data_IF_474678631227
#
_entry.id   IF_474678631227
#
_cell.length_a   1.000
_cell.length_b   1.000
_cell.length_c   1.000
_cell.angle_alpha   90.00
_cell.angle_beta   90.00
_cell.angle_gamma   90.00
#
_symmetry.space_group_name_H-M   'P 1'
#
loop_
_entity.id
_entity.type
_entity.pdbx_description
1 polymer ?
#
# COMPACT_ATOMS: atom_id res chain seq x y z
N UNK A 1 15.54 -2.04 -6.43
CA UNK A 1 16.18 -3.09 -6.05
C UNK A 1 15.38 -3.99 -6.82
N UNK A 2 14.73 -4.12 -7.09
CA UNK A 2 14.57 -5.97 -8.08
C UNK A 2 14.88 -5.66 -9.42
N UNK A 3 15.59 -4.82 -10.02
CA UNK A 3 16.42 -4.80 -11.24
C UNK A 3 17.91 -5.10 -10.80
N UNK A 4 18.53 -4.13 -9.73
CA UNK A 4 19.88 -4.77 -9.52
C UNK A 4 20.07 -6.85 -9.12
N UNK A 5 19.14 -7.04 -8.43
CA UNK A 5 18.73 -8.40 -8.15
C UNK A 5 18.82 -9.20 -9.07
N UNK A 6 17.85 -8.68 -10.49
CA UNK A 6 17.70 -9.67 -11.64
C UNK A 6 18.96 -9.33 -12.45
N UNK A 7 19.76 -7.89 -12.70
CA UNK A 7 20.40 -8.40 -13.36
C UNK A 7 22.07 -9.31 -13.07
N UNK A 8 22.61 -8.99 -11.68
CA UNK A 8 23.83 -9.98 -11.08
C UNK A 8 23.26 -11.23 -10.53
N UNK A 9 21.76 -11.17 -10.48
CA UNK A 9 21.36 -12.88 -9.99
C UNK A 9 20.20 -13.61 -10.43
N UNK A 10 19.75 -13.23 -11.45
CA UNK A 10 18.52 -13.75 -12.16
C UNK A 10 19.14 -14.93 -13.04
N UNK A 11 20.29 -15.24 -13.46
CA UNK A 11 21.22 -16.67 -13.58
C UNK A 11 21.25 -17.33 -12.52
N UNK A 12 20.62 -17.34 -11.43
CA UNK A 12 21.44 -18.27 -10.04
C UNK A 12 20.01 -18.96 -9.26
N UNK A 13 19.97 -20.00 -9.98
CA UNK A 13 18.95 -21.17 -10.13
C UNK A 13 18.44 -21.10 -8.44
N UNK A 14 17.00 -20.80 -8.26
CA UNK A 14 16.74 -20.83 -6.59
C UNK A 14 17.04 -21.99 -5.74
N UNK A 15 17.25 -22.13 -4.56
CA UNK A 15 18.07 -22.50 -3.70
C UNK A 15 17.16 -23.99 -2.85
N UNK A 16 15.66 -23.30 -3.34
CA UNK A 16 14.53 -23.95 -3.33
C UNK A 16 13.61 -24.16 -4.60
N UNK A 17 13.47 -25.56 -4.86
CA UNK A 17 12.43 -25.74 -5.80
C UNK A 17 11.09 -25.15 -6.01
N UNK A 18 10.55 -24.70 -6.99
CA UNK A 18 9.27 -23.86 -6.95
C UNK A 18 8.41 -25.13 -6.19
N UNK A 19 6.58 -24.22 -5.77
CA UNK A 19 5.78 -24.48 -4.97
C UNK A 19 5.15 -25.66 -5.95
N UNK A 20 5.23 -25.69 -7.32
CA UNK A 20 4.65 -26.70 -8.47
C UNK A 20 5.53 -27.71 -8.52
N UNK A 21 6.52 -27.66 -8.06
CA UNK A 21 7.45 -29.14 -8.52
C UNK A 21 7.26 -29.75 -7.23
N UNK A 22 6.98 -29.10 -6.24
CA UNK A 22 7.38 -29.06 -4.18
C UNK A 22 5.63 -29.99 -4.38
N UNK A 23 4.60 -29.26 -5.15
CA UNK A 23 3.02 -30.12 -4.98
C UNK A 23 3.31 -31.59 -5.72
N UNK A 24 3.95 -31.82 -6.69
CA UNK A 24 4.08 -33.03 -7.70
C UNK A 24 4.70 -34.19 -6.61
N UNK A 25 5.70 -33.45 -6.30
CA UNK A 25 6.50 -34.56 -5.57
C UNK A 25 5.88 -34.94 -4.51
N UNK A 26 4.96 -34.36 -3.43
CA UNK A 26 4.09 -35.01 -3.14
C UNK A 26 3.07 -35.77 -3.40
N UNK A 27 2.36 -35.28 -4.17
CA UNK A 27 1.61 -36.11 -4.86
C UNK A 27 2.15 -37.56 -5.37
N UNK A 28 3.57 -37.85 -5.66
CA UNK A 28 4.06 -38.99 -5.73
C UNK A 28 4.86 -39.59 -4.89
N UNK A 29 4.79 -39.05 -3.32
CA UNK A 29 5.17 -39.34 -2.26
C UNK A 29 4.89 -40.92 -1.56
N UNK A 30 3.29 -41.50 -2.15
CA UNK A 30 3.30 -43.31 -1.69
C UNK A 30 4.12 -43.79 -2.48
N UNK A 31 4.84 -43.56 -3.29
CA UNK A 31 5.41 -44.75 -4.03
C UNK A 31 6.92 -44.91 -3.65
N UNK A 32 7.30 -44.11 -2.59
CA UNK A 32 8.58 -43.76 -1.76
C UNK A 32 8.38 -44.51 -0.77
N UNK A 33 9.11 -45.56 -0.49
CA UNK A 33 9.69 -46.45 0.90
C UNK A 33 9.87 -45.07 2.13
N UNK A 34 8.93 -45.29 3.18
CA UNK A 34 9.05 -44.52 4.43
C UNK A 34 8.92 -43.03 3.80
N UNK A 35 8.11 -42.78 3.51
CA UNK A 35 8.01 -40.99 3.46
C UNK A 35 7.76 -40.25 4.42
N UNK A 36 7.24 -40.85 5.59
CA UNK A 36 6.89 -40.07 7.00
C UNK A 36 8.58 -39.77 7.50
N UNK A 37 9.51 -40.64 7.40
CA UNK A 37 10.93 -39.62 7.28
C UNK A 37 11.59 -38.73 6.57
N UNK A 38 11.16 -39.11 5.32
CA UNK A 38 12.29 -38.25 4.13
C UNK A 38 11.28 -36.63 3.97
N UNK A 39 9.97 -36.96 4.49
CA UNK A 39 9.53 -35.52 4.51
C UNK A 39 9.15 -34.90 5.93
N UNK A 40 9.61 -35.16 6.98
CA UNK A 40 9.40 -34.98 8.24
C UNK A 40 9.68 -33.12 8.47
N UNK A 41 10.36 -32.66 7.54
CA UNK A 41 10.70 -31.27 7.87
C UNK A 41 10.47 -30.60 5.84
N UNK A 42 9.43 -31.12 5.82
CA UNK A 42 8.61 -30.38 4.41
C UNK A 42 8.56 -29.31 4.72
N UNK A 43 8.32 -28.07 4.01
CA UNK A 43 7.80 -26.66 4.29
C UNK A 43 6.19 -27.23 4.41
N UNK A 44 5.35 -26.77 5.06
CA UNK A 44 4.01 -26.43 4.80
C UNK A 44 3.59 -25.46 3.86
N UNK A 45 3.81 -26.43 3.04
CA UNK A 45 2.75 -25.65 1.80
C UNK A 45 1.68 -24.91 1.92
N UNK A 46 0.21 -25.27 2.40
CA UNK A 46 -0.81 -24.80 2.67
C UNK A 46 -0.73 -23.94 3.59
N UNK A 47 0.10 -23.71 4.74
CA UNK A 47 0.60 -22.69 5.33
C UNK A 47 0.91 -20.90 4.57
N UNK A 48 1.69 -21.80 3.97
CA UNK A 48 2.50 -20.54 3.09
C UNK A 48 1.40 -20.43 2.20
N UNK A 49 0.63 -20.75 1.73
CA UNK A 49 -0.77 -20.24 0.57
C UNK A 49 -1.74 -19.22 1.41
N UNK A 50 -2.04 -19.70 2.85
CA UNK A 50 -2.46 -18.92 3.58
C UNK A 50 -1.66 -17.81 3.90
N UNK A 51 -0.40 -17.92 4.44
CA UNK A 51 -0.23 -16.84 4.82
C UNK A 51 0.05 -15.43 3.35
N UNK A 52 0.02 -15.88 2.25
CA UNK A 52 0.19 -15.41 1.39
C UNK A 52 -0.96 -14.34 1.07
N UNK A 53 -2.39 -15.45 1.35
CA UNK A 53 -3.40 -15.13 0.66
C UNK A 53 -3.65 -13.62 1.76
N UNK A 54 -3.32 -14.09 3.21
CA UNK A 54 -3.53 -12.89 4.12
C UNK A 54 -2.27 -11.96 3.86
N UNK A 55 -1.40 -11.89 3.32
CA UNK A 55 -0.31 -11.17 2.59
C UNK A 55 -1.18 -10.12 2.12
N UNK A 56 -2.03 -10.78 0.83
CA UNK A 56 -2.50 -9.98 -0.14
C UNK A 56 -3.93 -9.09 0.58
N UNK A 57 -4.45 -9.82 1.04
CA UNK A 57 -5.98 -9.16 1.35
C UNK A 57 -5.31 -8.13 2.50
N UNK A 58 -4.52 -7.80 3.39
CA UNK A 58 -3.95 -7.37 3.97
C UNK A 58 -3.71 -5.80 3.36
N UNK A 59 -2.74 -6.27 2.09
CA UNK A 59 -1.96 -5.33 1.07
C UNK A 59 -2.72 -4.06 0.71
N UNK A 60 -4.39 -4.66 0.28
CA UNK A 60 -5.09 -3.81 0.02
C UNK A 60 -5.79 -2.27 0.76
N UNK A 61 -5.94 -3.28 1.88
CA UNK A 61 -6.47 -2.91 3.21
C UNK A 61 -5.43 -1.63 3.43
N UNK A 62 -4.14 -1.90 3.62
CA UNK A 62 -3.21 -0.61 4.12
C UNK A 62 -3.05 0.04 2.96
N UNK A 63 -3.08 -0.44 1.35
CA UNK A 63 -2.92 0.89 0.40
C UNK A 63 -4.66 2.05 0.80
N UNK A 64 -5.52 1.58 0.83
CA UNK A 64 -7.03 1.85 1.54
C UNK A 64 -6.06 3.26 2.67
N UNK A 65 -6.26 2.62 3.37
CA UNK A 65 -5.89 3.20 4.74
C UNK A 65 -4.33 4.11 4.92
N UNK A 66 -3.98 4.09 4.01
CA UNK A 66 -2.62 5.33 3.41
C UNK A 66 -3.15 6.38 2.32
N UNK A 67 -4.00 5.80 1.73
CA UNK A 67 -4.45 7.15 0.59
C UNK A 67 -5.54 8.03 1.61
N UNK A 68 -6.53 7.14 2.61
CA UNK A 68 -7.32 8.04 2.98
C UNK A 68 -6.65 8.94 4.00
N UNK A 69 -5.55 8.20 5.01
CA UNK A 69 -4.64 9.07 5.89
C UNK A 69 -4.19 10.47 5.00
N UNK A 70 -3.42 10.12 3.90
CA UNK A 70 -2.98 10.82 2.94
C UNK A 70 -3.64 12.27 2.70
N UNK A 71 -5.00 11.80 2.33
CA UNK A 71 -6.36 12.93 1.91
C UNK A 71 -7.06 13.85 3.50
N UNK A 72 -6.73 13.44 4.57
CA UNK A 72 -6.96 13.59 5.27
C UNK A 72 -6.03 14.82 6.11
N UNK A 73 -4.78 14.22 5.83
CA UNK A 73 -4.11 15.20 6.25
C UNK A 73 -3.79 16.04 4.94
N UNK A 74 -4.09 16.21 3.56
CA UNK A 74 -3.97 17.19 2.56
C UNK A 74 -5.12 18.06 3.20
N UNK A 75 -6.53 17.67 3.61
CA UNK A 75 -7.23 18.48 4.02
C UNK A 75 -7.03 19.57 5.20
N UNK A 76 -6.75 18.96 6.30
CA UNK A 76 -5.77 19.36 8.01
C UNK A 76 -5.45 20.41 7.26
N UNK A 77 -3.85 19.91 6.40
CA UNK A 77 -2.60 21.16 5.84
C UNK A 77 -3.47 22.56 5.21
N UNK A 78 -4.33 22.19 4.19
CA UNK A 78 -4.86 22.98 3.46
C UNK A 78 -5.96 24.32 4.74
N UNK A 79 -6.75 23.55 5.89
CA UNK A 79 -7.38 24.29 6.60
C UNK A 79 -6.54 25.29 6.94
N UNK A 80 -5.14 24.16 7.57
CA UNK A 80 -4.43 25.24 8.48
C UNK A 80 -3.93 26.74 7.61
N UNK A 81 -3.77 26.37 6.49
CA UNK A 81 -3.53 27.33 5.54
C UNK A 81 -4.36 28.63 4.87
N UNK A 82 -5.38 28.82 5.27
CA UNK A 82 -6.92 29.17 5.18
C UNK A 82 -7.17 30.04 6.16
N UNK A 83 -6.46 29.32 7.87
CA UNK A 83 -6.87 29.82 9.20
C UNK A 83 -5.93 31.27 9.14
N UNK A 84 -5.06 31.24 8.98
CA UNK A 84 -3.53 32.54 9.46
C UNK A 84 -3.90 33.60 8.45
N UNK A 85 -5.55 33.94 7.41
CA UNK A 85 -6.51 35.13 7.02
C UNK A 85 -7.13 35.66 8.04
N UNK A 86 -6.88 36.96 8.20
CA UNK A 86 -7.66 38.19 9.28
C UNK A 86 -8.32 38.88 8.11
N UNK A 87 -9.20 39.15 8.82
CA UNK A 87 -10.42 39.96 7.67
C UNK A 87 -9.85 41.78 7.75
N UNK A 88 -9.48 42.31 6.87
CA UNK A 88 -9.36 43.74 7.19
C UNK A 88 -10.20 44.22 8.26
N UNK A 89 -10.16 45.48 8.65
CA UNK A 89 -10.94 45.80 10.32
C UNK A 89 -12.05 47.01 9.31
N UNK A 90 -11.61 47.57 7.84
CA UNK A 90 -12.26 48.47 7.02
C UNK A 90 -13.38 47.05 7.22
N UNK A 91 -13.41 46.13 6.76
CA UNK A 91 -14.07 45.14 6.06
C UNK A 91 -15.43 44.98 7.24
N UNK A 92 -14.64 44.14 8.25
CA UNK A 92 -15.41 44.01 9.25
C UNK A 92 -16.66 45.05 9.90
N UNK A 93 -16.17 46.11 10.15
CA UNK A 93 -16.86 47.43 10.38
C UNK A 93 -17.57 47.97 9.43
N UNK A 94 -17.50 47.54 8.42
CA UNK A 94 -19.11 47.49 7.18
C UNK A 94 -19.66 46.42 7.25
N UNK A 95 -19.63 45.12 8.23
CA UNK A 95 -19.95 44.34 8.54
C UNK A 95 -20.14 42.81 7.05
N UNK A 96 -19.08 43.00 6.68
CA UNK A 96 -18.70 41.64 5.88
C UNK A 96 -17.24 41.05 6.40
N UNK A 97 -17.49 39.72 6.22
CA UNK A 97 -16.84 38.86 6.70
C UNK A 97 -15.39 38.58 5.50
N UNK A 98 -15.88 39.13 4.34
CA UNK A 98 -14.73 38.64 3.07
C UNK A 98 -14.83 39.91 2.24
N UNK A 99 -13.45 40.11 1.70
CA UNK A 99 -12.86 41.09 1.56
C UNK A 99 -13.15 41.41 -0.38
N UNK A 100 -13.09 42.18 -0.88
CA UNK A 100 -13.99 42.75 -1.91
C UNK A 100 -12.52 41.55 -3.15
N UNK A 101 -11.24 41.44 -3.06
CA UNK A 101 -10.17 40.60 -3.72
C UNK A 101 -10.11 39.45 -3.27
N UNK A 102 -10.78 38.99 -2.22
CA UNK A 102 -10.82 37.90 -2.27
C UNK A 102 -12.18 37.24 -3.03
N UNK A 103 -12.99 38.16 -2.89
CA UNK A 103 -14.42 37.58 -4.07
C UNK A 103 -13.94 37.27 -5.19
N UNK A 104 -12.89 38.59 -5.68
CA UNK A 104 -12.50 38.48 -7.38
C UNK A 104 -11.70 36.89 -7.57
N UNK A 105 -11.14 37.46 -6.40
CA UNK A 105 -9.58 35.27 -6.47
C UNK A 105 -10.91 34.12 -6.66
N UNK A 106 -11.39 34.08 -5.93
CA UNK A 106 -12.89 33.16 -6.13
C UNK A 106 -13.68 32.61 -7.35
N UNK A 107 -13.32 34.15 -7.79
CA UNK A 107 -14.53 34.06 -9.26
C UNK A 107 -13.14 33.75 -10.20
N UNK A 108 -12.09 34.14 -10.05
CA UNK A 108 -10.85 33.89 -11.13
C UNK A 108 -10.79 32.43 -11.33
N UNK A 109 -10.40 31.86 -10.19
CA UNK A 109 -10.12 30.54 -9.66
C UNK A 109 -11.57 29.79 -10.60
N UNK A 110 -12.48 30.28 -10.76
CA UNK A 110 -13.59 29.31 -11.33
C UNK A 110 -13.87 29.25 -12.71
N UNK A 111 -13.01 30.38 -13.66
CA UNK A 111 -12.97 30.33 -15.05
C UNK A 111 -11.95 29.91 -15.53
#
# INVERSE_FOLDING_TARGET
>A
MENYLNENFGDVKPKNSSEEALQRWRKLCWLVKNPKRRFRFTANLSKRFEAEAIRRSNQEKLRVAVLVSKAALQFIHCLNLSNDYTVPEEVESAGFQICAEELASIVEAMT
#
